data_IF_369188503526
#
_entry.id   IF_369188503526
#
_cell.length_a   1.000
_cell.length_b   1.000
_cell.length_c   1.000
_cell.angle_alpha   90.00
_cell.angle_beta   90.00
_cell.angle_gamma   90.00
#
_symmetry.space_group_name_H-M   'P 1'
#
loop_
_entity.id
_entity.type
_entity.pdbx_description
1 polymer ?
#
# COMPACT_ATOMS: atom_id res chain seq x y z
N UNK A 1 52.80 46.96 0.07
CA UNK A 1 51.31 47.46 0.64
C UNK A 1 50.74 45.35 0.47
N UNK A 2 50.42 44.90 1.50
CA UNK A 2 50.17 43.66 1.61
C UNK A 2 48.84 42.87 0.71
N UNK A 3 49.11 42.02 0.03
CA UNK A 3 48.16 41.13 -0.57
C UNK A 3 46.64 40.63 0.01
N UNK A 4 45.74 40.74 -0.10
CA UNK A 4 44.55 40.47 0.35
C UNK A 4 43.70 39.36 -0.08
N UNK A 5 43.57 38.17 -0.32
CA UNK A 5 42.70 37.47 1.10
C UNK A 5 42.91 36.10 0.81
N UNK A 6 42.82 34.97 1.64
CA UNK A 6 42.27 34.23 2.26
C UNK A 6 41.43 33.49 1.20
N UNK A 7 41.99 32.30 1.00
CA UNK A 7 40.83 31.19 0.15
C UNK A 7 40.04 30.24 1.39
N UNK A 8 38.81 30.57 1.23
CA UNK A 8 37.88 30.05 1.90
C UNK A 8 37.25 28.46 1.13
N UNK A 9 37.29 27.55 1.57
CA UNK A 9 37.45 26.39 0.98
C UNK A 9 36.54 25.84 1.92
N UNK A 10 34.86 25.65 1.36
CA UNK A 10 33.89 25.15 2.17
C UNK A 10 33.56 23.72 2.01
N UNK A 11 34.07 23.28 2.85
CA UNK A 11 34.11 21.66 2.36
C UNK A 11 32.85 21.32 3.43
N UNK A 12 31.71 21.22 2.50
CA UNK A 12 30.33 20.65 3.51
C UNK A 12 30.39 19.19 3.38
N UNK A 13 30.59 18.48 4.44
CA UNK A 13 30.30 17.70 4.72
C UNK A 13 28.50 17.03 4.59
N UNK A 14 28.01 16.31 3.51
CA UNK A 14 27.35 15.43 3.29
C UNK A 14 27.13 14.52 3.92
N UNK A 15 26.50 14.51 5.04
CA UNK A 15 26.03 13.46 6.15
C UNK A 15 24.58 12.85 5.89
N UNK A 16 24.41 11.93 5.16
CA UNK A 16 23.28 11.76 4.81
C UNK A 16 23.37 10.48 6.04
N UNK A 17 22.49 10.68 6.87
CA UNK A 17 21.87 9.76 7.83
C UNK A 17 20.55 9.17 6.94
N UNK A 18 21.09 7.80 6.92
CA UNK A 18 19.77 7.25 5.90
C UNK A 18 19.32 6.60 7.63
N UNK A 19 18.15 7.08 7.96
CA UNK A 19 17.24 6.31 9.33
C UNK A 19 16.46 5.34 8.60
N UNK A 20 16.53 4.37 8.68
CA UNK A 20 15.74 2.94 8.72
C UNK A 20 15.27 2.55 9.68
N UNK A 21 13.86 2.88 10.06
CA UNK A 21 13.35 2.62 10.90
C UNK A 21 12.53 1.34 10.81
N UNK A 22 12.79 0.72 12.27
CA UNK A 22 12.62 -0.94 12.45
C UNK A 22 11.16 -0.45 13.32
N UNK A 23 9.76 -0.54 13.00
CA UNK A 23 8.96 -0.04 13.77
C UNK A 23 8.62 -1.74 14.21
N UNK A 24 8.29 -2.07 15.65
CA UNK A 24 7.51 -2.99 16.38
C UNK A 24 6.62 -3.16 16.26
N UNK A 25 5.93 -4.66 15.89
CA UNK A 25 4.77 -5.15 15.46
C UNK A 25 3.53 -4.45 16.66
N UNK A 26 3.26 -3.18 15.71
CA UNK A 26 2.11 -2.94 16.41
C UNK A 26 0.78 -3.20 15.23
N UNK A 27 -0.07 -3.51 15.65
CA UNK A 27 -1.22 -4.12 15.23
C UNK A 27 -1.67 -3.10 14.98
N UNK A 28 -2.01 -2.38 13.53
CA UNK A 28 -2.67 -1.16 12.89
C UNK A 28 -1.69 -0.59 12.27
N UNK A 29 -0.37 -1.09 11.90
CA UNK A 29 0.48 -0.14 10.83
C UNK A 29 0.02 -0.40 9.09
N UNK A 30 -0.45 0.91 8.26
CA UNK A 30 -0.30 0.36 6.70
C UNK A 30 0.24 -0.55 6.47
N UNK A 31 1.37 -1.18 6.29
CA UNK A 31 2.02 -2.34 6.61
C UNK A 31 1.43 -3.74 6.43
N UNK A 32 0.85 -3.67 7.43
CA UNK A 32 0.51 -5.03 8.20
C UNK A 32 -0.80 -5.04 7.70
N UNK A 33 -1.98 -4.06 7.36
CA UNK A 33 -3.34 -4.25 6.67
C UNK A 33 -3.15 -4.40 5.33
N UNK A 34 -1.67 -3.56 4.50
CA UNK A 34 -1.91 -4.38 3.26
C UNK A 34 -1.23 -5.52 2.85
N UNK A 35 -0.32 -6.36 3.69
CA UNK A 35 -0.54 -7.11 4.07
C UNK A 35 -1.43 -8.27 4.27
N UNK A 36 -2.16 -8.44 5.17
CA UNK A 36 -3.36 -9.11 5.28
C UNK A 36 -4.15 -9.60 4.04
N UNK A 37 -4.52 -7.58 3.43
CA UNK A 37 -5.30 -7.73 2.32
C UNK A 37 -4.69 -8.10 1.24
N UNK A 38 -3.21 -7.99 1.33
CA UNK A 38 -3.00 -9.02 0.01
C UNK A 38 -3.12 -10.50 0.24
N UNK A 39 -2.65 -11.07 1.15
CA UNK A 39 -3.27 -12.77 1.66
C UNK A 39 -4.73 -12.61 0.91
N UNK A 40 -5.25 -11.83 1.11
CA UNK A 40 -6.96 -11.95 0.86
C UNK A 40 -7.15 -12.47 -0.19
N UNK A 41 -5.87 -11.73 -1.34
CA UNK A 41 -5.99 -11.69 -2.97
C UNK A 41 -5.20 -12.98 -3.18
N UNK A 42 -5.05 -13.53 -2.70
CA UNK A 42 -4.19 -14.74 -3.10
C UNK A 42 -4.32 -15.71 -3.95
N UNK A 43 -3.70 -16.61 -5.02
CA UNK A 43 -4.29 -17.28 -5.97
C UNK A 43 -5.59 -16.92 -6.73
N UNK A 44 -5.17 -16.05 -7.26
CA UNK A 44 -6.55 -16.05 -8.59
C UNK A 44 -6.47 -16.93 -9.40
N UNK A 45 -7.64 -17.81 -9.39
CA UNK A 45 -7.82 -18.46 -10.60
C UNK A 45 -8.21 -18.10 -12.34
N UNK A 46 -7.73 -16.99 -12.47
CA UNK A 46 -8.20 -16.51 -14.08
C UNK A 46 -6.05 -15.98 -14.24
N UNK A 47 -6.31 -15.76 -15.66
CA UNK A 47 -4.02 -15.31 -15.64
C UNK A 47 -4.28 -13.76 -16.36
N UNK A 48 -3.68 -13.21 -15.75
CA UNK A 48 -3.52 -12.05 -15.32
C UNK A 48 -2.26 -11.85 -16.98
N UNK A 49 -2.72 -11.09 -18.12
CA UNK A 49 -2.42 -11.32 -19.67
C UNK A 49 -1.54 -10.04 -19.14
N UNK A 50 -1.50 -8.88 -18.66
CA UNK A 50 -1.08 -7.37 -18.56
C UNK A 50 -1.39 -7.33 -16.90
N UNK A 51 -0.24 -6.45 -17.08
CA UNK A 51 -0.03 -5.65 -15.78
C UNK A 51 -1.11 -4.50 -15.61
N UNK A 52 -1.43 -4.48 -14.48
CA UNK A 52 -2.62 -3.79 -14.23
C UNK A 52 -2.53 -3.16 -12.46
N UNK A 53 -3.18 -1.99 -12.57
CA UNK A 53 -3.21 -1.76 -10.82
C UNK A 53 -4.18 -1.43 -10.90
N UNK A 54 -5.42 -1.46 -9.94
CA UNK A 54 -6.81 -1.57 -9.80
C UNK A 54 -7.10 -0.65 -8.24
N UNK A 55 -7.74 0.70 -8.48
CA UNK A 55 -8.03 1.22 -7.34
C UNK A 55 -9.33 0.87 -6.52
N UNK A 56 -8.98 0.14 -5.25
CA UNK A 56 -10.09 -0.48 -4.37
C UNK A 56 -10.44 0.67 -3.36
N UNK A 57 -11.89 1.04 -3.58
CA UNK A 57 -12.46 1.85 -2.12
C UNK A 57 -12.99 0.78 -1.10
N UNK A 58 -13.26 0.70 0.39
CA UNK A 58 -13.68 0.15 0.93
C UNK A 58 -13.94 1.04 2.28
N UNK A 59 -14.48 0.54 3.04
CA UNK A 59 -14.81 1.03 4.56
C UNK A 59 -14.72 -0.48 5.49
N UNK A 60 -14.55 -0.59 6.81
CA UNK A 60 -14.75 -1.48 7.79
C UNK A 60 -16.40 -0.86 8.40
N UNK A 61 -17.23 -1.78 8.61
CA UNK A 61 -18.23 -1.85 9.32
C UNK A 61 -17.90 -2.19 10.38
N UNK A 62 -19.03 -2.54 11.41
CA UNK A 62 -19.13 -2.25 13.16
C UNK A 62 -18.67 -3.79 13.27
N UNK A 63 -18.67 -4.97 12.62
CA UNK A 63 -17.90 -5.98 12.89
C UNK A 63 -16.23 -5.86 12.46
N UNK A 64 -15.82 -5.26 11.54
CA UNK A 64 -14.38 -5.30 11.37
C UNK A 64 -14.62 -5.86 10.06
N UNK A 65 -15.61 -5.97 9.31
CA UNK A 65 -16.29 -6.61 7.73
C UNK A 65 -15.54 -5.86 6.97
N UNK A 66 -15.01 -5.86 6.05
CA UNK A 66 -14.54 -4.67 4.99
C UNK A 66 -16.23 -4.90 4.04
N UNK A 67 -16.50 -3.26 3.80
CA UNK A 67 -17.53 -3.45 2.39
C UNK A 67 -16.45 -2.51 1.55
N UNK A 68 -16.85 -3.23 0.90
CA UNK A 68 -16.45 -2.86 -0.68
C UNK A 68 -17.14 -1.89 -1.36
N UNK A 69 -16.45 -0.52 -1.61
CA UNK A 69 -17.45 0.73 -2.03
C UNK A 69 -17.38 0.75 -3.51
N UNK A 70 -16.48 0.63 -4.15
CA UNK A 70 -15.84 0.72 -5.81
C UNK A 70 -14.49 0.13 -5.53
N UNK A 71 -14.41 -0.36 -7.09
CA UNK A 71 -13.64 -1.21 -7.90
C UNK A 71 -13.28 -0.52 -9.02
N UNK A 72 -11.82 0.31 -9.13
CA UNK A 72 -11.64 0.93 -10.32
C UNK A 72 -10.97 -0.15 -11.36
N UNK A 73 -11.42 -1.04 -12.54
CA UNK A 73 -10.93 -2.19 -13.11
C UNK A 73 -12.09 -2.54 -14.57
N UNK A 74 -11.21 -2.56 -15.61
CA UNK A 74 -11.92 -2.58 -16.90
C UNK A 74 -11.86 -4.22 -16.90
N UNK A 75 -11.36 -4.90 -16.41
CA UNK A 75 -11.19 -6.39 -16.76
C UNK A 75 -12.32 -7.04 -15.58
N UNK A 76 -13.59 -7.31 -16.21
CA UNK A 76 -14.39 -8.01 -15.56
C UNK A 76 -14.04 -9.34 -14.10
N UNK A 77 -12.98 -10.37 -15.11
CA UNK A 77 -12.70 -11.07 -13.96
C UNK A 77 -12.00 -10.56 -12.36
N UNK A 78 -10.57 -9.68 -12.99
CA UNK A 78 -10.17 -8.68 -11.87
C UNK A 78 -11.15 -8.18 -10.83
N UNK A 79 -12.27 -7.60 -11.40
CA UNK A 79 -13.52 -6.57 -10.67
C UNK A 79 -13.87 -8.08 -9.72
N UNK A 80 -14.66 -9.06 -10.41
CA UNK A 80 -14.91 -10.22 -9.66
C UNK A 80 -14.30 -10.67 -8.18
N UNK A 81 -12.84 -11.10 -8.88
CA UNK A 81 -12.27 -11.54 -8.00
C UNK A 81 -12.06 -10.64 -6.78
N UNK A 82 -11.49 -9.42 -6.95
CA UNK A 82 -11.57 -8.52 -5.88
C UNK A 82 -12.58 -8.23 -4.99
N UNK A 83 -14.06 -8.45 -5.63
CA UNK A 83 -15.31 -7.71 -4.71
C UNK A 83 -15.45 -9.87 -4.28
N UNK A 84 -15.24 -10.74 -4.86
CA UNK A 84 -15.33 -12.06 -4.16
C UNK A 84 -14.38 -12.39 -2.92
N UNK A 85 -13.21 -11.53 -2.63
CA UNK A 85 -12.14 -11.86 -1.78
C UNK A 85 -12.20 -11.52 -1.06
N UNK A 86 -12.10 -9.67 -1.21
CA UNK A 86 -12.59 -8.71 0.02
C UNK A 86 -13.56 -8.59 1.00
N UNK A 87 -14.95 -8.30 0.05
CA UNK A 87 -16.18 -7.92 0.44
C UNK A 87 -17.15 -9.05 1.82
N UNK A 88 -17.12 -8.17 2.67
CA UNK A 88 -17.60 -9.30 4.09
C UNK A 88 -16.19 -9.87 4.45
N UNK A 89 -15.47 -9.72 4.43
CA UNK A 89 -13.92 -10.55 5.18
C UNK A 89 -14.01 -9.63 6.49
N UNK A 90 -13.57 -10.13 7.76
CA UNK A 90 -13.06 -9.71 8.80
C UNK A 90 -11.77 -9.39 8.64
N UNK A 91 -11.53 -8.58 9.03
CA UNK A 91 -9.70 -8.06 9.19
C UNK A 91 -9.58 -8.14 10.70
N UNK A 92 -8.54 -8.48 10.77
CA UNK A 92 -7.58 -8.30 12.28
C UNK A 92 -7.20 -7.43 12.63
N UNK A 93 -7.05 -6.92 11.70
CA UNK A 93 -5.89 -5.47 11.75
C UNK A 93 -6.89 -4.48 12.49
N UNK A 94 -6.72 -3.31 13.24
CA UNK A 94 -7.80 -2.25 13.85
C UNK A 94 -7.52 -1.36 12.36
N UNK A 95 -8.59 -0.13 12.01
CA UNK A 95 -8.83 0.51 10.92
C UNK A 95 -10.18 1.38 11.58
N UNK A 96 -10.04 2.31 11.18
CA UNK A 96 -10.86 3.93 11.75
C UNK A 96 -12.49 3.41 10.94
N UNK A 97 -13.50 2.35 11.59
CA UNK A 97 -14.60 2.25 11.34
C UNK A 97 -15.58 3.55 10.58
N UNK A 98 -16.19 2.83 8.96
CA UNK A 98 -16.72 3.79 8.60
C UNK A 98 -15.81 5.01 7.90
N UNK A 99 -14.71 5.08 7.78
CA UNK A 99 -13.54 5.63 6.81
C UNK A 99 -13.42 4.82 5.45
N UNK A 100 -13.22 5.87 4.45
CA UNK A 100 -12.61 5.08 3.51
C UNK A 100 -11.39 5.24 3.10
N UNK A 101 -11.02 4.22 2.80
CA UNK A 101 -9.82 3.56 2.55
C UNK A 101 -9.66 3.14 1.38
N UNK A 102 -8.30 3.72 0.44
CA UNK A 102 -7.86 3.53 -1.12
C UNK A 102 -7.04 2.64 -0.96
N UNK A 103 -7.13 1.36 -1.61
CA UNK A 103 -6.37 0.46 -1.73
C UNK A 103 -5.57 0.29 -3.05
N UNK A 104 -4.15 0.47 -3.52
CA UNK A 104 -4.00 0.06 -5.22
C UNK A 104 -3.93 -1.38 -5.01
N UNK A 105 -4.23 -2.02 -6.11
CA UNK A 105 -3.97 -3.39 -5.97
C UNK A 105 -3.17 -3.86 -7.22
N UNK A 106 -1.97 -4.02 -7.24
CA UNK A 106 -1.21 -4.03 -8.34
C UNK A 106 -0.87 -5.82 -9.00
N UNK A 107 -1.61 -6.14 -10.00
CA UNK A 107 -1.54 -7.75 -10.84
C UNK A 107 -0.65 -7.25 -11.63
N UNK A 108 0.21 -8.31 -11.55
CA UNK A 108 1.36 -8.49 -12.57
C UNK A 108 1.34 -9.78 -13.36
N UNK A 109 1.71 -9.61 -14.55
CA UNK A 109 1.47 -10.93 -16.01
C UNK A 109 2.74 -11.81 -14.80
N UNK A 110 1.91 -12.94 -15.07
CA UNK A 110 3.37 -14.17 -15.18
C UNK A 110 4.14 -14.44 -16.59
N UNK A 111 5.40 -14.27 -16.72
CA UNK A 111 5.91 -14.89 -17.57
C UNK A 111 5.99 -16.30 -17.63
#
# INVERSE_FOLDING_TARGET
>A
MKTLKTVFVALSILITSSAFATNPTTSGTPETIAKEITALLDNPTFLVTQEQTVAVEFVLNKNNEVVVLSVDCKDADVCSFINSRLNRKVLESELELGKVYTLPVKFVSKD
#
